data_IF_327854947740
#
_entry.id   IF_327854947740
#
_cell.length_a   1.000
_cell.length_b   1.000
_cell.length_c   1.000
_cell.angle_alpha   90.00
_cell.angle_beta   90.00
_cell.angle_gamma   90.00
#
_symmetry.space_group_name_H-M   'P 1'
#
loop_
_entity.id
_entity.type
_entity.pdbx_description
1 polymer ?
#
# COMPACT_ATOMS: atom_id res chain seq x y z
N UNK A 1 -2.11 -29.67 -18.52
CA UNK A 1 -2.42 -28.17 -17.97
C UNK A 1 -1.15 -27.52 -17.59
N UNK A 2 -0.67 -26.08 -17.57
CA UNK A 2 0.53 -25.71 -17.29
C UNK A 2 -0.10 -25.22 -15.91
N UNK A 3 0.57 -25.55 -14.98
CA UNK A 3 -0.04 -24.81 -13.50
C UNK A 3 0.95 -23.52 -13.18
N UNK A 4 0.56 -22.29 -13.04
CA UNK A 4 1.42 -21.33 -12.41
C UNK A 4 0.23 -20.41 -12.31
N UNK A 5 1.34 -19.13 -11.44
CA UNK A 5 0.63 -18.53 -10.39
C UNK A 5 1.22 -17.22 -10.18
N UNK A 6 0.50 -15.90 -10.08
CA UNK A 6 1.13 -14.89 -10.20
C UNK A 6 0.85 -13.99 -8.34
N UNK A 7 1.28 -13.58 -8.13
CA UNK A 7 1.54 -12.85 -6.88
C UNK A 7 1.68 -11.29 -7.28
N UNK A 8 0.56 -10.61 -7.45
CA UNK A 8 0.96 -8.37 -7.76
C UNK A 8 1.95 -8.04 -6.64
N UNK A 9 2.73 -7.11 -6.79
CA UNK A 9 3.21 -6.52 -5.87
C UNK A 9 2.37 -5.40 -5.15
N UNK A 10 2.77 -4.90 -4.08
CA UNK A 10 1.17 -3.74 -3.20
C UNK A 10 2.33 -2.95 -2.83
N UNK A 11 1.44 -1.58 -2.64
CA UNK A 11 1.98 -0.64 -1.73
C UNK A 11 0.48 -0.75 -0.41
N UNK A 12 1.01 -0.58 0.50
CA UNK A 12 0.11 -0.63 1.66
C UNK A 12 0.58 0.51 3.17
N UNK A 13 -0.40 1.40 3.12
CA UNK A 13 -0.11 1.68 4.95
C UNK A 13 0.37 0.58 5.76
N UNK A 14 1.56 1.72 6.95
CA UNK A 14 1.74 0.41 7.95
C UNK A 14 0.36 0.05 9.34
N UNK A 15 -0.79 1.15 9.09
CA UNK A 15 -2.08 1.18 9.30
C UNK A 15 -2.82 0.36 9.30
N UNK A 16 -3.22 -0.05 7.71
CA UNK A 16 -3.87 -1.21 7.31
C UNK A 16 -3.92 -2.54 7.26
N UNK A 17 -4.64 -3.37 7.17
CA UNK A 17 -4.03 -4.74 6.33
C UNK A 17 -4.10 -4.72 4.87
N UNK A 18 -2.71 -5.77 4.87
CA UNK A 18 -2.39 -5.94 3.44
C UNK A 18 -3.61 -6.46 2.62
N UNK A 19 -3.92 -6.76 1.90
CA UNK A 19 -4.61 -7.57 1.39
C UNK A 19 -4.17 -8.15 -0.07
N UNK A 20 -3.46 -9.45 0.31
CA UNK A 20 -2.90 -10.55 -1.22
C UNK A 20 -3.57 -10.76 -1.63
N UNK A 21 -3.36 -11.39 -2.95
CA UNK A 21 -4.80 -11.88 -3.80
C UNK A 21 -3.67 -12.52 -4.98
N UNK A 22 -3.62 -13.81 -4.91
CA UNK A 22 -2.52 -14.97 -6.00
C UNK A 22 -3.97 -15.08 -7.65
N UNK A 23 -3.67 -14.61 -8.80
CA UNK A 23 -4.18 -15.17 -9.24
C UNK A 23 -3.42 -16.69 -9.79
N UNK A 24 -4.40 -17.70 -10.16
CA UNK A 24 -3.81 -18.71 -10.49
C UNK A 24 -4.55 -19.22 -11.95
N UNK A 25 -3.97 -20.28 -13.17
CA UNK A 25 -3.99 -20.80 -14.51
C UNK A 25 -5.04 -21.84 -14.06
N UNK A 26 -5.20 -22.43 -12.26
CA UNK A 26 -5.90 -23.38 -12.04
C UNK A 26 -6.57 -23.29 -11.11
N UNK A 27 -7.39 -24.51 -9.94
CA UNK A 27 -7.91 -24.12 -9.07
C UNK A 27 -6.73 -24.90 -7.75
N UNK A 28 -6.21 -24.78 -7.54
CA UNK A 28 -5.85 -24.74 -6.56
C UNK A 28 -6.35 -25.49 -5.23
N UNK A 29 -6.63 -26.43 -4.70
CA UNK A 29 -7.02 -26.89 -3.11
C UNK A 29 -6.71 -26.05 -1.86
N UNK A 30 -5.40 -25.91 -1.43
CA UNK A 30 -4.66 -24.92 -0.77
C UNK A 30 -3.48 -24.04 -1.21
N UNK A 31 -3.12 -22.84 0.17
CA UNK A 31 -2.66 -22.08 0.17
C UNK A 31 -1.73 -22.11 1.04
N UNK A 32 -0.67 -21.50 1.65
CA UNK A 32 0.01 -21.17 2.39
C UNK A 32 0.99 -20.06 1.90
N UNK A 33 0.71 -19.35 2.91
CA UNK A 33 0.86 -17.81 2.85
C UNK A 33 2.58 -17.14 3.82
N UNK A 34 3.29 -16.89 3.38
CA UNK A 34 4.46 -16.56 4.00
C UNK A 34 4.72 -14.76 3.53
N UNK A 35 4.75 -14.13 4.52
CA UNK A 35 4.16 -12.29 4.71
C UNK A 35 5.98 -11.82 3.93
N UNK A 36 6.75 -12.63 4.52
CA UNK A 36 8.15 -12.05 4.38
C UNK A 36 8.80 -11.61 5.64
N UNK A 37 8.11 -11.27 6.74
CA UNK A 37 8.34 -10.52 7.74
C UNK A 37 9.07 -11.26 9.26
N UNK A 38 8.70 -12.55 8.47
CA UNK A 38 9.48 -13.88 9.81
C UNK A 38 7.69 -14.47 11.18
N UNK A 39 6.76 -13.37 10.46
CA UNK A 39 5.27 -13.74 11.32
C UNK A 39 5.20 -15.16 10.85
N UNK A 40 4.42 -15.86 11.49
CA UNK A 40 4.25 -17.21 11.41
C UNK A 40 2.96 -16.99 10.29
N UNK A 41 3.08 -18.35 9.25
CA UNK A 41 2.52 -19.03 7.94
C UNK A 41 0.80 -19.23 8.30
N UNK A 42 0.28 -18.24 7.30
CA UNK A 42 -1.25 -18.30 7.22
C UNK A 42 -1.55 -19.34 6.30
N UNK A 43 -2.39 -20.45 6.63
CA UNK A 43 -2.78 -21.30 5.29
C UNK A 43 -4.41 -20.86 4.94
N UNK A 44 -4.63 -20.89 3.87
CA UNK A 44 -6.37 -20.99 3.56
C UNK A 44 -6.37 -21.83 1.73
N UNK A 45 -8.33 -22.06 1.91
CA UNK A 45 -8.25 -23.27 1.21
C UNK A 45 -9.25 -22.19 0.10
N UNK A 46 -9.78 -22.90 -1.24
CA UNK A 46 -10.40 -22.35 -2.26
C UNK A 46 -11.83 -22.95 -1.54
N UNK A 47 -12.26 -21.24 -1.35
CA UNK A 47 -12.74 -20.54 -2.89
C UNK A 47 -11.83 -19.20 -2.37
N UNK A 48 -11.22 -19.43 -1.23
CA UNK A 48 -10.74 -17.74 -0.81
C UNK A 48 -8.80 -18.36 -1.09
N UNK A 49 -9.04 -17.26 -2.41
CA UNK A 49 -7.39 -16.94 -3.32
C UNK A 49 -6.66 -15.25 -2.49
N UNK A 50 -7.17 -14.88 -1.17
CA UNK A 50 -6.53 -13.73 -0.36
C UNK A 50 -6.34 -14.00 0.65
N UNK A 51 -5.53 -13.21 0.93
CA UNK A 51 -4.87 -13.39 2.47
C UNK A 51 -4.56 -12.09 3.04
N UNK A 52 -5.24 -11.85 4.69
CA UNK A 52 -4.94 -10.36 4.82
C UNK A 52 -3.95 -10.38 6.45
N UNK A 53 -3.39 -9.49 6.15
CA UNK A 53 -1.73 -9.52 7.46
C UNK A 53 -1.39 -7.71 7.22
N UNK A 54 -1.02 -8.03 8.45
CA UNK A 54 -1.00 -6.82 9.28
C UNK A 54 0.82 -6.76 9.76
N UNK A 55 1.58 -5.72 8.92
CA UNK A 55 2.90 -5.85 8.81
C UNK A 55 2.71 -4.42 10.13
N UNK A 56 3.96 -4.90 10.64
CA UNK A 56 3.75 -4.56 12.37
C UNK A 56 5.37 -2.81 12.37
N UNK A 57 5.86 -2.78 10.75
CA UNK A 57 7.12 -1.83 10.80
C UNK A 57 7.20 -1.66 9.20
N UNK A 58 7.15 -0.56 8.91
CA UNK A 58 7.21 0.14 7.74
C UNK A 58 8.79 -0.63 6.55
N UNK A 59 8.44 -0.74 5.41
CA UNK A 59 9.59 -1.67 4.97
C UNK A 59 9.40 -2.59 3.58
N UNK A 60 10.05 -3.11 2.53
CA UNK A 60 9.91 -3.26 2.26
C UNK A 60 10.01 -5.08 2.15
N UNK A 61 8.54 -5.97 1.93
CA UNK A 61 9.18 -7.40 2.25
C UNK A 61 8.48 -8.43 0.75
N UNK A 62 9.54 -9.51 0.89
CA UNK A 62 8.78 -10.28 -0.08
C UNK A 62 8.22 -11.19 0.08
N UNK A 63 6.38 -11.36 -0.22
CA UNK A 63 5.45 -12.37 0.11
C UNK A 63 5.92 -13.42 -0.92
N UNK A 64 5.44 -14.53 -0.29
CA UNK A 64 5.80 -15.66 -1.01
C UNK A 64 4.56 -16.10 -0.63
N UNK A 65 3.74 -17.04 -2.06
CA UNK A 65 2.58 -18.49 -1.63
C UNK A 65 2.47 -19.51 -2.13
N UNK A 66 2.94 -20.71 -1.27
CA UNK A 66 2.61 -22.25 -1.77
C UNK A 66 0.77 -22.28 -2.06
N UNK A 67 0.81 -22.88 -3.16
CA UNK A 67 0.02 -23.17 -4.32
C UNK A 67 -0.11 -24.57 -4.58
N UNK A 68 -0.82 -25.60 -3.49
CA UNK A 68 -1.04 -26.65 -4.30
C UNK A 68 -2.71 -27.26 -5.03
N UNK A 69 -2.23 -27.83 -6.44
CA UNK A 69 -3.07 -28.70 -6.65
C UNK A 69 -3.01 -30.12 -7.22
N UNK A 70 -4.06 -31.04 -6.53
CA UNK A 70 -3.74 -31.99 -6.54
C UNK A 70 -2.29 -32.67 -6.11
N UNK A 71 -1.23 -33.07 -6.69
CA UNK A 71 0.30 -33.54 -7.12
C UNK A 71 0.94 -32.58 -7.23
N UNK A 72 0.57 -31.25 -7.18
CA UNK A 72 1.72 -30.58 -8.05
C UNK A 72 1.66 -29.03 -6.86
N UNK A 73 2.90 -29.02 -6.63
CA UNK A 73 2.79 -27.56 -5.80
C UNK A 73 3.77 -26.47 -6.64
N UNK A 74 3.11 -24.96 -6.28
CA UNK A 74 3.73 -23.97 -7.12
C UNK A 74 4.37 -23.23 -5.96
N UNK A 75 5.70 -21.63 -6.65
CA UNK A 75 5.32 -21.02 -5.73
C UNK A 75 5.56 -19.79 -6.27
N UNK A 76 4.76 -18.74 -5.62
CA UNK A 76 4.64 -17.34 -6.89
C UNK A 76 4.69 -16.51 -5.38
N UNK A 77 5.91 -15.15 -5.98
CA UNK A 77 6.11 -14.04 -4.72
C UNK A 77 5.68 -12.96 -5.37
N UNK A 78 5.58 -12.09 -4.83
CA UNK A 78 4.85 -10.18 -4.93
C UNK A 78 6.19 -9.51 -3.99
N UNK A 79 6.14 -8.41 -4.11
CA UNK A 79 6.92 -7.53 -3.22
C UNK A 79 5.25 -6.57 -2.73
N UNK A 80 5.69 -6.19 -1.07
CA UNK A 80 5.12 -5.75 -0.22
C UNK A 80 5.75 -4.96 0.12
N UNK A 81 5.40 -3.41 -0.36
CA UNK A 81 5.84 -2.19 0.10
C UNK A 81 4.96 -1.29 1.23
N UNK A 82 5.60 -1.74 2.38
CA UNK A 82 4.61 -0.89 3.93
C UNK A 82 5.42 0.43 4.01
N UNK A 83 4.37 1.14 4.01
CA UNK A 83 5.03 2.67 4.21
C UNK A 83 3.92 3.58 5.04
N UNK A 84 4.60 4.62 5.92
CA UNK A 84 3.88 5.33 6.74
C UNK A 84 2.83 5.63 6.01
N UNK A 85 1.38 5.78 6.35
CA UNK A 85 0.42 6.88 5.95
C UNK A 85 1.22 8.24 5.64
N UNK A 86 0.88 9.45 4.88
CA UNK A 86 0.87 10.75 4.54
C UNK A 86 0.65 11.02 5.74
N UNK A 87 1.86 11.97 6.15
CA UNK A 87 1.54 12.97 6.96
C UNK A 87 1.95 14.56 6.84
N UNK A 88 0.80 15.28 5.79
CA UNK A 88 1.04 16.71 5.45
C UNK A 88 0.50 17.64 6.61
N UNK A 89 1.85 18.61 6.37
CA UNK A 89 1.37 20.08 7.22
C UNK A 89 1.80 20.94 6.90
N UNK A 90 1.00 21.73 6.65
CA UNK A 90 1.16 23.16 6.02
C UNK A 90 1.61 24.26 7.01
N UNK A 91 2.61 24.77 6.67
CA UNK A 91 3.25 25.96 7.31
C UNK A 91 2.94 27.26 6.68
N UNK A 92 1.93 28.14 7.30
CA UNK A 92 1.80 29.31 7.10
C UNK A 92 2.24 30.52 7.59
N UNK A 93 2.82 31.25 7.20
CA UNK A 93 3.27 32.78 7.60
C UNK A 93 1.78 33.30 8.78
N UNK A 94 2.21 34.20 9.73
CA UNK A 94 1.04 34.83 10.21
C UNK A 94 0.80 36.29 9.35
N UNK A 95 1.69 37.32 8.70
CA UNK A 95 1.70 37.82 7.80
C UNK A 95 2.20 37.25 6.77
N UNK A 96 1.57 37.75 5.46
CA UNK A 96 2.06 38.21 4.05
C UNK A 96 1.83 39.35 3.87
N UNK A 97 2.90 40.04 2.75
CA UNK A 97 2.55 41.30 1.99
C UNK A 97 1.82 40.87 1.00
N UNK A 98 0.84 42.01 0.42
CA UNK A 98 0.31 41.36 -0.92
C UNK A 98 0.74 41.61 -2.17
N UNK A 99 0.29 41.41 -3.07
CA UNK A 99 1.29 41.25 -4.08
C UNK A 99 2.52 40.65 -4.41
N UNK A 100 3.12 39.87 -3.22
CA UNK A 100 4.00 39.08 -3.59
C UNK A 100 4.10 37.63 -3.80
N UNK A 101 4.80 36.67 -3.95
CA UNK A 101 4.60 35.32 -4.44
C UNK A 101 4.56 34.47 -3.12
N UNK A 102 3.48 33.44 -2.89
CA UNK A 102 3.25 32.89 -1.52
C UNK A 102 4.12 31.87 -1.95
N UNK A 103 5.14 31.25 -2.57
CA UNK A 103 6.24 30.08 -3.05
C UNK A 103 7.61 29.81 -1.64
N UNK A 104 7.93 31.21 -0.93
CA UNK A 104 8.76 31.20 0.26
C UNK A 104 8.00 31.44 1.12
N UNK A 105 6.89 31.57 1.10
CA UNK A 105 5.76 32.01 2.49
C UNK A 105 5.31 30.72 2.84
N UNK A 106 4.57 30.03 1.91
CA UNK A 106 3.55 28.73 2.10
C UNK A 106 5.05 27.24 1.53
N UNK A 107 4.66 26.79 2.77
CA UNK A 107 5.38 25.17 2.68
C UNK A 107 4.39 24.11 2.66
N UNK A 108 4.48 23.44 2.40
CA UNK A 108 3.68 21.93 2.32
C UNK A 108 4.93 20.99 2.86
N UNK A 109 5.02 20.33 4.18
CA UNK A 109 5.72 19.40 4.72
C UNK A 109 5.31 18.08 4.90
N UNK A 110 6.02 17.34 3.76
CA UNK A 110 5.48 15.74 3.91
C UNK A 110 6.66 14.78 4.89
N UNK A 111 5.54 14.49 6.27
CA UNK A 111 6.51 14.04 7.14
C UNK A 111 6.67 12.05 6.38
N UNK A 112 5.54 11.57 5.59
CA UNK A 112 6.19 10.62 5.46
C UNK A 112 5.23 10.14 4.23
N UNK A 113 5.21 8.87 3.51
CA UNK A 113 4.45 8.60 2.52
C UNK A 113 4.79 8.65 1.36
N UNK A 114 4.72 7.85 0.35
CA UNK A 114 5.56 7.63 -0.93
C UNK A 114 4.30 8.15 -1.97
N UNK A 115 4.04 8.50 -2.71
CA UNK A 115 2.99 8.61 -4.13
C UNK A 115 1.66 9.61 -3.80
N UNK A 116 1.94 10.40 -2.85
CA UNK A 116 1.07 11.79 -2.42
C UNK A 116 0.54 12.60 -3.29
N UNK A 117 -0.67 12.22 -3.39
CA UNK A 117 -1.69 13.38 -4.65
C UNK A 117 -2.33 14.85 -3.28
N UNK A 118 -1.97 15.90 -3.61
CA UNK A 118 -2.36 16.52 -2.62
C UNK A 118 -3.35 17.78 -3.92
N UNK A 119 -4.88 17.71 -3.13
CA UNK A 119 -5.59 18.68 -4.05
C UNK A 119 -5.21 20.03 -3.02
N UNK A 120 -5.30 21.08 -3.36
CA UNK A 120 -5.92 22.42 -2.68
C UNK A 120 -6.53 23.27 -3.22
N UNK A 121 -7.32 23.94 -2.26
CA UNK A 121 -8.12 25.12 -2.57
C UNK A 121 -7.45 26.52 -1.74
N UNK A 122 -7.57 27.76 -2.23
CA UNK A 122 -7.54 29.20 -1.75
C UNK A 122 -9.22 29.42 -1.72
N UNK A 123 -9.53 29.90 -0.12
CA UNK A 123 -10.76 30.52 0.31
C UNK A 123 -10.55 31.77 0.79
N UNK A 124 -11.42 33.22 0.48
CA UNK A 124 -11.57 33.91 1.50
C UNK A 124 -13.53 34.14 1.85
N UNK A 125 -13.33 33.93 3.18
CA UNK A 125 -14.81 34.39 3.65
C UNK A 125 -15.83 33.46 3.61
N UNK A 126 -14.96 32.39 3.87
CA UNK A 126 -15.61 30.75 3.32
C UNK A 126 -16.05 30.37 1.87
N UNK A 127 -16.22 30.92 1.15
CA UNK A 127 -16.31 31.04 -0.93
C UNK A 127 -14.48 30.39 -1.21
N UNK A 128 -14.81 29.34 -2.04
CA UNK A 128 -13.37 29.30 -2.71
C UNK A 128 -13.12 30.14 -4.19
N UNK A 129 -11.70 30.85 -4.00
CA UNK A 129 -11.62 31.57 -4.98
C UNK A 129 -10.26 30.75 -6.27
N UNK A 130 -9.53 29.87 -5.82
CA UNK A 130 -8.55 29.26 -6.04
C UNK A 130 -8.50 27.71 -5.94
N UNK A 131 -8.54 26.64 -6.99
CA UNK A 131 -8.17 25.37 -6.76
C UNK A 131 -6.91 24.70 -7.94
#
# INVERSE_FOLDING_TARGET
VNFSASLPSRRVSVHSEAVLSVASSVFPASFSWDFGDLSPRVNSSTPNTTARHKYGVPGRYQAQVSLSAGHQEIVAQGNVSVELPPRLELHCPELIVANQSLEEAVSLINWGGVGVTVEWSIRKDGREIAR
#
